data_IF_398975094240
#
_entry.id   IF_398975094240
#
_cell.length_a   1.000
_cell.length_b   1.000
_cell.length_c   1.000
_cell.angle_alpha   90.00
_cell.angle_beta   90.00
_cell.angle_gamma   90.00
#
_symmetry.space_group_name_H-M   'P 1'
#
loop_
_entity.id
_entity.type
_entity.pdbx_description
1 polymer ?
#
# COMPACT_ATOMS: atom_id res chain seq x y z
N UNK A 1 -9.37 -23.00 20.09
CA UNK A 1 -9.51 -21.89 19.24
C UNK A 1 -10.52 -21.54 18.26
N UNK A 2 -11.33 -20.33 18.46
CA UNK A 2 -12.64 -19.93 18.18
C UNK A 2 -12.54 -20.08 16.47
N UNK A 3 -13.95 -20.57 16.23
CA UNK A 3 -13.95 -19.77 15.21
C UNK A 3 -13.81 -18.35 14.34
N UNK A 4 -14.33 -18.02 15.53
CA UNK A 4 -13.80 -16.11 15.48
C UNK A 4 -12.38 -16.13 14.96
N UNK A 5 -11.44 -16.70 15.80
CA UNK A 5 -10.03 -16.52 15.17
C UNK A 5 -10.10 -17.31 13.23
N UNK A 6 -10.40 -18.08 13.61
CA UNK A 6 -10.04 -18.80 12.02
C UNK A 6 -10.78 -17.88 10.68
N UNK A 7 -11.86 -17.01 10.90
CA UNK A 7 -12.74 -16.45 10.12
C UNK A 7 -11.78 -14.63 10.06
N UNK A 8 -11.33 -14.62 10.85
CA UNK A 8 -10.30 -13.12 11.07
C UNK A 8 -8.83 -13.45 9.53
N UNK A 9 -8.54 -14.97 10.05
CA UNK A 9 -7.44 -15.21 9.18
C UNK A 9 -7.47 -15.59 7.87
N UNK A 10 -8.59 -15.66 7.72
CA UNK A 10 -9.19 -16.11 6.10
C UNK A 10 -9.20 -14.88 5.53
N UNK A 11 -9.41 -13.54 5.73
CA UNK A 11 -9.67 -12.19 5.10
C UNK A 11 -8.31 -12.02 4.89
N UNK A 12 -6.89 -12.54 5.19
CA UNK A 12 -5.92 -11.70 4.90
C UNK A 12 -5.37 -12.85 3.01
N UNK A 13 -6.39 -13.61 2.71
CA UNK A 13 -5.48 -14.54 2.09
C UNK A 13 -6.29 -14.09 0.48
N UNK A 14 -6.83 -13.10 0.19
CA UNK A 14 -7.55 -12.53 -1.14
C UNK A 14 -6.55 -11.26 -1.42
N UNK A 15 -6.18 -11.88 -2.46
CA UNK A 15 -5.04 -10.98 -3.11
C UNK A 15 -6.09 -9.57 -3.71
N UNK A 16 -5.34 -8.51 -3.81
CA UNK A 16 -6.33 -7.22 -4.02
C UNK A 16 -6.29 -7.61 -5.48
N UNK A 17 -8.10 -6.91 -6.10
CA UNK A 17 -8.09 -7.60 -7.44
C UNK A 17 -7.27 -6.89 -8.35
N UNK A 18 -7.24 -7.12 -9.47
CA UNK A 18 -6.58 -6.64 -10.70
C UNK A 18 -6.93 -5.36 -11.04
N UNK A 19 -8.00 -5.08 -10.84
CA UNK A 19 -8.67 -3.62 -11.31
C UNK A 19 -8.12 -2.52 -9.73
N UNK A 20 -8.61 -3.18 -8.40
CA UNK A 20 -8.41 -2.42 -7.64
C UNK A 20 -6.98 -1.98 -7.48
N UNK A 21 -6.40 -2.74 -7.47
CA UNK A 21 -4.84 -2.79 -7.68
C UNK A 21 -4.07 -1.36 -8.77
N UNK A 22 -5.02 -1.36 -9.35
CA UNK A 22 -4.82 -0.35 -10.77
C UNK A 22 -5.33 1.01 -10.30
N UNK A 23 -5.95 0.82 -9.41
CA UNK A 23 -7.21 1.97 -8.78
C UNK A 23 -6.09 2.54 -7.64
N UNK A 24 -5.24 1.72 -7.00
CA UNK A 24 -4.77 1.92 -5.15
C UNK A 24 -3.30 2.45 -6.19
N UNK A 25 -2.89 1.84 -6.87
CA UNK A 25 -1.56 2.42 -7.66
C UNK A 25 -1.78 3.92 -8.16
N UNK A 26 -2.89 4.11 -9.18
CA UNK A 26 -3.25 5.25 -9.24
C UNK A 26 -3.32 6.78 -7.97
N UNK A 27 -3.63 6.28 -6.95
CA UNK A 27 -4.19 7.13 -5.46
C UNK A 27 -2.91 7.27 -5.12
N UNK A 28 -1.72 6.07 -5.12
CA UNK A 28 -0.48 5.88 -4.27
C UNK A 28 0.61 6.89 -5.24
N UNK A 29 0.25 7.08 -6.22
CA UNK A 29 1.22 8.45 -7.16
C UNK A 29 0.66 9.49 -6.93
N UNK A 30 -1.03 9.84 -7.20
CA UNK A 30 -1.13 11.51 -7.04
C UNK A 30 -0.79 11.51 -5.48
N UNK A 31 -1.22 10.75 -4.50
CA UNK A 31 -0.37 11.03 -2.69
C UNK A 31 1.04 11.43 -2.69
N UNK A 32 2.04 10.58 -3.25
CA UNK A 32 3.58 11.42 -3.65
C UNK A 32 3.69 12.12 -4.38
N UNK A 33 2.92 12.34 -5.41
CA UNK A 33 3.16 13.44 -6.51
C UNK A 33 2.77 15.03 -5.89
N UNK A 34 1.31 14.82 -5.09
CA UNK A 34 0.39 16.03 -4.34
C UNK A 34 1.83 16.81 -2.73
N UNK A 35 2.11 15.67 -2.29
CA UNK A 35 3.12 15.42 -1.24
C UNK A 35 4.39 16.21 -1.46
N UNK A 36 4.72 15.68 -2.89
CA UNK A 36 6.32 16.23 -3.09
C UNK A 36 7.09 14.75 -2.76
N UNK A 37 6.53 12.89 -2.78
CA UNK A 37 7.55 12.56 -1.55
C UNK A 37 8.34 11.83 -2.59
N UNK A 38 9.19 11.53 -2.51
CA UNK A 38 10.08 10.67 -3.20
C UNK A 38 10.36 9.14 -2.79
N UNK A 39 10.36 8.44 -3.82
CA UNK A 39 10.24 6.85 -3.61
C UNK A 39 10.93 6.22 -1.92
N UNK A 40 11.63 7.02 -1.40
CA UNK A 40 12.50 6.61 -0.32
C UNK A 40 11.55 6.93 0.76
N UNK A 41 10.93 8.35 0.79
CA UNK A 41 10.24 8.64 1.60
C UNK A 41 8.94 8.26 1.61
N UNK A 42 8.19 7.69 0.63
CA UNK A 42 7.28 6.81 0.37
C UNK A 42 7.13 5.58 1.48
N UNK A 43 8.51 5.09 1.05
CA UNK A 43 8.28 3.79 1.06
C UNK A 43 8.75 3.87 3.03
N UNK A 44 9.52 4.96 3.36
CA UNK A 44 9.71 5.11 4.69
C UNK A 44 8.57 5.15 5.69
N UNK A 45 7.61 5.88 5.10
CA UNK A 45 6.03 6.52 5.87
C UNK A 45 5.34 5.19 5.66
N UNK A 46 5.99 4.47 4.40
CA UNK A 46 4.83 2.92 4.66
C UNK A 46 5.45 2.20 5.72
N UNK A 47 6.81 2.29 5.80
CA UNK A 47 7.17 1.36 6.65
C UNK A 47 6.56 1.79 8.32
N UNK A 48 6.88 3.03 8.36
CA UNK A 48 6.22 3.56 9.73
C UNK A 48 5.12 3.82 10.09
N UNK A 49 4.20 3.42 8.86
CA UNK A 49 3.49 3.51 9.35
C UNK A 49 2.16 1.98 9.46
N UNK A 50 2.65 1.52 8.63
CA UNK A 50 2.13 0.05 8.24
C UNK A 50 2.88 -0.97 9.08
N UNK A 51 3.67 -0.86 9.95
CA UNK A 51 4.96 -1.75 10.69
C UNK A 51 5.19 -3.14 9.56
N UNK A 52 5.23 -2.73 8.29
CA UNK A 52 5.30 -4.33 7.77
C UNK A 52 6.80 -3.72 6.82
N UNK A 53 7.37 -4.40 5.98
CA UNK A 53 8.59 -4.14 5.69
C UNK A 53 8.39 -3.96 4.14
N UNK A 54 9.00 -2.93 3.96
CA UNK A 54 8.57 -2.10 2.43
C UNK A 54 9.65 -1.45 2.58
N UNK A 55 10.40 -1.86 1.44
CA UNK A 55 11.36 -0.92 0.68
C UNK A 55 11.03 -0.24 -0.87
N UNK A 56 11.92 0.47 -1.33
CA UNK A 56 11.45 1.26 -2.65
C UNK A 56 11.32 0.13 -3.34
N UNK A 57 11.98 -0.67 -3.64
CA UNK A 57 11.77 -1.75 -5.05
C UNK A 57 10.46 -2.31 -4.77
N UNK A 58 9.92 -2.58 -3.56
CA UNK A 58 8.69 -3.36 -3.44
C UNK A 58 7.61 -2.18 -4.11
N UNK A 59 7.89 -0.79 -3.34
CA UNK A 59 6.97 0.36 -4.02
C UNK A 59 7.25 0.47 -5.33
N UNK A 60 8.51 0.38 -6.44
CA UNK A 60 8.93 0.30 -7.56
C UNK A 60 8.05 -0.88 -8.21
N UNK A 61 7.72 -2.16 -7.67
CA UNK A 61 7.25 -3.05 -8.31
C UNK A 61 5.40 -2.99 -8.43
N UNK A 62 4.59 -2.32 -7.29
CA UNK A 62 3.43 -1.68 -7.48
C UNK A 62 3.55 -0.87 -8.54
N UNK A 63 4.17 0.52 -8.70
CA UNK A 63 4.31 1.65 -9.79
C UNK A 63 4.34 1.05 -11.04
N UNK A 64 5.37 0.53 -11.54
CA UNK A 64 5.96 0.56 -12.67
C UNK A 64 5.69 -1.35 -13.37
N UNK A 65 5.17 -1.81 -12.27
CA UNK A 65 5.30 -3.51 -12.41
C UNK A 65 3.62 -3.71 -12.97
N UNK A 66 3.75 -4.72 -13.90
CA UNK A 66 2.73 -4.87 -14.48
C UNK A 66 1.34 -6.01 -13.16
N UNK A 67 0.19 -5.54 -13.19
CA UNK A 67 -0.96 -5.31 -12.21
C UNK A 67 -1.14 -6.87 -13.05
N UNK A 68 -1.55 -7.70 -14.31
CA UNK A 68 -1.51 -8.66 -14.19
C UNK A 68 -1.13 -10.11 -13.24
N UNK A 69 0.28 -9.48 -12.86
CA UNK A 69 1.17 -10.44 -11.18
C UNK A 69 0.78 -9.99 -10.15
N UNK A 70 0.16 -10.60 -9.57
CA UNK A 70 -0.31 -10.54 -8.13
C UNK A 70 0.84 -9.75 -7.23
N UNK A 71 1.81 -10.03 -7.52
CA UNK A 71 3.19 -10.05 -6.40
C UNK A 71 3.48 -8.24 -6.84
N UNK A 72 2.71 -7.87 -7.95
CA UNK A 72 3.12 -6.23 -8.50
C UNK A 72 2.00 -5.96 -8.13
N UNK A 73 0.75 -6.15 -8.00
CA UNK A 73 -0.62 -5.46 -7.32
C UNK A 73 -0.37 -4.50 -6.00
N UNK A 74 -0.63 -3.12 -6.49
CA UNK A 74 -0.43 -2.53 -4.94
C UNK A 74 -2.16 -2.78 -4.30
N UNK A 75 -1.44 -3.16 -3.12
CA UNK A 75 -2.38 -3.32 -2.02
C UNK A 75 -2.72 -2.33 -1.25
N UNK A 76 -4.11 -2.33 -0.88
CA UNK A 76 -5.47 -1.76 -0.32
C UNK A 76 -4.54 -1.47 1.01
N UNK A 77 -3.93 -2.11 1.82
CA UNK A 77 -3.20 -1.48 3.14
C UNK A 77 -1.81 -0.56 2.92
N UNK A 78 -0.95 -0.39 1.66
CA UNK A 78 -0.65 0.90 1.10
C UNK A 78 -1.24 2.25 1.15
N UNK A 79 -1.93 1.87 0.37
CA UNK A 79 -3.10 3.34 0.03
C UNK A 79 -3.15 3.61 1.69
N UNK A 80 -3.95 3.32 2.42
CA UNK A 80 -4.17 3.13 3.52
C UNK A 80 -3.35 3.53 4.62
N UNK A 81 -1.77 3.43 4.63
CA UNK A 81 -0.34 3.83 5.29
C UNK A 81 -0.19 4.97 4.80
N UNK A 82 -0.42 5.30 3.23
CA UNK A 82 0.25 6.43 2.87
C UNK A 82 -0.48 7.96 3.37
N UNK A 83 -1.72 7.18 3.04
CA UNK A 83 -2.76 8.56 3.51
C UNK A 83 -2.76 8.51 4.78
N UNK A 84 -2.63 7.82 5.89
CA UNK A 84 -2.69 7.85 7.17
C UNK A 84 -1.30 8.87 7.99
N UNK A 85 -0.03 8.35 7.38
CA UNK A 85 1.23 9.31 7.16
C UNK A 85 0.95 10.52 6.88
N UNK A 86 0.67 10.86 5.72
CA UNK A 86 0.43 12.33 4.86
C UNK A 86 -0.35 12.92 6.00
N UNK A 87 -1.38 12.40 6.33
CA UNK A 87 -2.23 13.33 7.44
C UNK A 87 -1.76 13.63 8.67
N UNK A 88 -0.99 12.56 9.59
CA UNK A 88 -0.07 13.12 10.81
C UNK A 88 0.90 14.02 9.74
N UNK A 89 1.58 14.23 9.29
CA UNK A 89 2.67 15.41 8.51
C UNK A 89 2.08 16.75 8.00
N UNK A 90 0.76 16.74 7.44
CA UNK A 90 0.14 17.93 7.20
C UNK A 90 -0.85 18.04 8.14
N UNK A 91 -1.15 18.64 9.20
CA UNK A 91 -2.03 18.94 10.02
C UNK A 91 -2.73 20.26 9.52
N UNK A 92 -3.55 20.29 8.81
CA UNK A 92 -4.29 21.38 8.00
C UNK A 92 -4.84 22.22 9.17
#
# INVERSE_FOLDING_TARGET
MDAATRAKRANIKKPTSMEDALMNRRRLQDMMEGAVLSDVQAACLLMEESGRPCGVRTLQHWLKGDASKVSNRCPDWAVLALEQGLKKRLPS
#
